data_IF_711830540871
#
_entry.id   IF_711830540871
#
_cell.length_a   1.000
_cell.length_b   1.000
_cell.length_c   1.000
_cell.angle_alpha   90.00
_cell.angle_beta   90.00
_cell.angle_gamma   90.00
#
_symmetry.space_group_name_H-M   'P 1'
#
loop_
_entity.id
_entity.type
_entity.pdbx_description
1 polymer ?
#
# COMPACT_ATOMS: atom_id res chain seq x y z
N UNK A 1 -12.68 27.57 22.54
CA UNK A 1 -11.30 28.37 21.52
C UNK A 1 -10.30 27.35 21.60
N UNK A 2 -9.89 26.82 20.65
CA UNK A 2 -8.74 25.97 20.07
C UNK A 2 -7.54 27.20 20.40
N UNK A 3 -6.69 26.41 21.66
CA UNK A 3 -5.31 27.36 21.87
C UNK A 3 -4.31 27.60 20.71
N UNK A 4 -3.93 28.59 21.21
CA UNK A 4 -2.93 29.44 19.96
C UNK A 4 -1.81 28.47 19.35
N UNK A 5 -1.41 27.28 19.71
CA UNK A 5 -0.15 26.54 19.70
C UNK A 5 -0.95 25.63 18.64
N UNK A 6 -2.30 25.28 18.17
CA UNK A 6 -3.15 24.67 17.09
C UNK A 6 -3.33 25.47 16.11
N UNK A 7 -4.08 26.87 16.50
CA UNK A 7 -4.18 27.82 15.25
C UNK A 7 -2.90 28.14 14.04
N UNK A 8 -1.53 27.44 14.87
CA UNK A 8 -0.60 27.98 14.24
C UNK A 8 -0.02 26.30 13.17
N UNK A 9 -0.46 25.45 13.85
CA UNK A 9 0.19 24.31 13.26
C UNK A 9 -0.76 23.65 13.15
N UNK A 10 -2.24 23.73 12.19
CA UNK A 10 -3.16 22.80 12.04
C UNK A 10 -3.17 21.63 11.25
N UNK A 11 -3.47 20.06 11.29
CA UNK A 11 -3.49 19.36 10.38
C UNK A 11 -4.33 19.69 9.13
N UNK A 12 -3.72 19.34 8.14
CA UNK A 12 -4.43 19.80 6.74
C UNK A 12 -4.81 18.24 6.34
N UNK A 13 -5.80 18.41 5.30
CA UNK A 13 -6.75 17.35 4.28
C UNK A 13 -6.79 17.61 3.10
N UNK A 14 -6.51 16.49 2.11
CA UNK A 14 -6.96 16.90 0.77
C UNK A 14 -6.96 15.82 0.59
N UNK A 15 -8.13 16.17 -0.79
CA UNK A 15 -8.79 14.72 -1.85
C UNK A 15 -8.94 15.10 -2.75
N UNK A 16 -8.27 14.08 -3.88
CA UNK A 16 -7.89 13.80 -4.71
C UNK A 16 -7.74 12.91 -5.68
N UNK A 17 -7.43 12.61 -7.17
CA UNK A 17 -7.67 11.35 -7.45
C UNK A 17 -5.73 11.31 -7.72
N UNK A 18 -5.28 10.09 -8.07
CA UNK A 18 -3.78 9.92 -8.68
C UNK A 18 -3.41 10.57 -10.06
N UNK A 19 -2.47 10.87 -10.21
CA UNK A 19 -2.17 11.48 -11.16
C UNK A 19 -0.88 10.26 -12.13
N UNK A 20 -0.32 10.96 -13.35
CA UNK A 20 0.09 9.84 -14.11
C UNK A 20 1.31 9.46 -13.33
N UNK A 21 1.97 8.21 -14.02
CA UNK A 21 3.15 7.96 -12.98
C UNK A 21 3.19 7.40 -11.38
N UNK A 22 2.31 7.78 -10.84
CA UNK A 22 2.24 7.55 -8.95
C UNK A 22 2.09 7.11 -8.46
N UNK A 23 1.44 5.84 -8.84
CA UNK A 23 1.55 4.29 -8.16
C UNK A 23 1.48 2.98 -8.86
N UNK A 24 2.37 2.11 -8.93
CA UNK A 24 2.55 0.85 -9.78
C UNK A 24 1.54 -0.05 -8.82
N UNK A 25 1.14 -0.86 -9.71
CA UNK A 25 0.43 -2.32 -9.58
C UNK A 25 1.04 -3.21 -9.08
N UNK A 26 0.54 -3.86 -8.87
CA UNK A 26 1.01 -5.14 -8.30
C UNK A 26 0.16 -6.33 -8.22
N UNK A 27 0.53 -6.64 -9.35
CA UNK A 27 -0.63 -8.10 -9.83
C UNK A 27 -0.20 -9.26 -9.32
N UNK A 28 -1.09 -10.37 -8.79
CA UNK A 28 -1.01 -11.37 -8.07
C UNK A 28 -1.50 -12.83 -9.00
N UNK A 29 -0.75 -13.68 -8.65
CA UNK A 29 -1.33 -14.96 -9.00
C UNK A 29 -1.43 -15.66 -7.92
N UNK A 30 -2.71 -16.79 -7.81
CA UNK A 30 -2.83 -17.37 -6.38
C UNK A 30 -3.50 -18.76 -6.83
N UNK A 31 -2.76 -19.74 -6.01
CA UNK A 31 -3.07 -20.97 -6.00
C UNK A 31 -3.27 -21.40 -5.17
N UNK A 32 -3.93 -22.65 -5.06
CA UNK A 32 -4.64 -23.67 -3.56
C UNK A 32 -2.99 -24.59 -3.32
N UNK A 33 -2.68 -24.35 -1.81
CA UNK A 33 -2.16 -25.23 -1.34
C UNK A 33 -2.24 -25.59 0.64
N UNK A 34 -1.93 -26.71 0.57
CA UNK A 34 -2.84 -27.21 1.78
C UNK A 34 -4.22 -26.43 2.22
N UNK A 35 -4.90 -26.34 1.46
CA UNK A 35 -6.28 -26.11 2.09
C UNK A 35 -6.92 -24.59 1.80
N UNK A 36 -5.63 -23.51 1.81
CA UNK A 36 -5.08 -22.26 1.83
C UNK A 36 -4.31 -21.43 0.66
N UNK A 37 -4.82 -20.17 0.57
CA UNK A 37 -4.65 -19.29 -0.14
C UNK A 37 -3.08 -19.41 -0.67
N UNK A 38 -1.84 -19.28 -2.01
CA UNK A 38 -0.68 -18.92 -1.89
C UNK A 38 -0.53 -18.17 -2.98
N UNK A 39 -0.38 -16.84 -3.04
CA UNK A 39 -0.07 -15.99 -3.88
C UNK A 39 1.49 -15.83 -3.62
N UNK A 40 1.41 -15.50 -5.23
CA UNK A 40 2.56 -15.19 -5.54
C UNK A 40 2.66 -13.79 -6.44
N UNK A 41 4.01 -12.51 -6.18
CA UNK A 41 3.79 -11.42 -6.45
C UNK A 41 4.63 -11.03 -7.47
N UNK A 42 4.48 -10.55 -9.05
CA UNK A 42 5.78 -9.86 -9.94
C UNK A 42 5.51 -8.81 -9.97
N UNK A 43 6.73 -7.52 -9.64
CA UNK A 43 6.50 -6.59 -10.11
C UNK A 43 6.66 -6.99 -11.52
N UNK A 44 5.72 -6.50 -12.16
CA UNK A 44 5.73 -6.12 -13.81
C UNK A 44 6.24 -4.67 -13.96
N UNK A 45 7.69 -4.77 -14.23
CA UNK A 45 7.86 -3.12 -14.56
C UNK A 45 7.26 -2.71 -15.92
N UNK A 46 6.63 -1.94 -14.95
CA UNK A 46 5.42 -0.70 -15.79
C UNK A 46 4.10 -0.82 -16.44
N UNK A 47 3.35 -1.57 -15.20
CA UNK A 47 2.13 -1.17 -15.08
C UNK A 47 1.76 -0.57 -13.70
N UNK A 48 1.23 1.01 -14.15
CA UNK A 48 1.10 2.08 -13.41
C UNK A 48 -0.62 2.31 -13.43
N UNK A 49 -1.25 2.28 -12.47
CA UNK A 49 -2.05 2.87 -12.08
C UNK A 49 -3.21 4.25 -13.66
N UNK A 50 -3.79 4.01 -14.19
CA UNK A 50 -3.91 5.25 -14.75
C UNK A 50 -4.41 6.67 -13.98
N UNK A 51 -4.20 7.85 -14.29
CA UNK A 51 -4.83 8.88 -13.74
C UNK A 51 -6.12 8.75 -13.66
N UNK A 52 -6.89 9.61 -12.54
CA UNK A 52 -8.12 9.99 -11.81
C UNK A 52 -8.90 8.29 -11.66
N UNK A 53 -8.04 7.20 -11.57
CA UNK A 53 -8.81 5.66 -11.45
C UNK A 53 -8.41 5.38 -9.98
N UNK A 54 -7.71 6.56 -9.02
CA UNK A 54 -7.86 5.67 -7.29
C UNK A 54 -7.86 6.97 -6.24
N UNK A 55 -8.66 7.11 -5.77
CA UNK A 55 -8.58 8.12 -4.70
C UNK A 55 -7.30 8.35 -3.96
N UNK A 56 -7.41 9.76 -3.59
CA UNK A 56 -5.75 9.87 -3.52
C UNK A 56 -6.55 11.44 -1.93
N UNK A 57 -5.92 10.34 -0.71
CA UNK A 57 -6.15 11.20 0.10
C UNK A 57 -4.90 11.96 0.89
N UNK A 58 -4.60 12.81 1.36
CA UNK A 58 -3.21 13.86 2.06
C UNK A 58 -4.10 13.95 3.28
N UNK A 59 -2.95 14.00 4.54
CA UNK A 59 -3.23 14.34 5.26
C UNK A 59 -1.88 14.75 5.66
N UNK A 60 -1.87 16.30 6.11
CA UNK A 60 -0.06 16.94 6.46
C UNK A 60 0.02 16.76 7.99
N UNK A 61 0.42 16.78 8.30
CA UNK A 61 0.64 16.45 10.14
C UNK A 61 1.08 18.29 10.66
N UNK A 62 0.90 18.54 11.79
CA UNK A 62 1.51 19.99 12.22
C UNK A 62 2.87 20.33 11.72
N UNK A 63 3.95 19.55 11.49
CA UNK A 63 5.25 19.66 11.11
C UNK A 63 5.18 19.98 9.67
N UNK A 64 4.08 19.24 9.26
CA UNK A 64 4.03 19.80 7.42
C UNK A 64 4.70 18.50 7.04
N UNK A 65 4.47 17.54 7.16
CA UNK A 65 4.65 16.01 6.64
C UNK A 65 3.27 15.59 6.21
N UNK A 66 3.54 15.32 4.88
CA UNK A 66 2.71 14.83 3.96
C UNK A 66 2.57 13.11 4.31
N UNK A 67 1.00 12.95 4.42
CA UNK A 67 0.99 10.99 4.40
C UNK A 67 0.13 11.18 3.32
N UNK A 68 0.57 10.56 2.16
CA UNK A 68 -0.43 10.20 1.17
C UNK A 68 -1.00 8.92 1.28
N UNK A 69 -2.32 8.36 1.11
CA UNK A 69 -3.16 6.96 0.93
C UNK A 69 -3.84 7.33 -0.24
N UNK A 70 -3.35 5.94 -1.06
CA UNK A 70 -4.07 5.64 -2.59
C UNK A 70 -5.43 4.57 -2.63
N UNK A 71 -6.56 4.79 -2.81
CA UNK A 71 -7.33 3.43 -2.93
C UNK A 71 -7.93 2.85 -3.98
N UNK A 72 -8.32 2.28 -4.16
CA UNK A 72 -9.26 1.84 -5.32
C UNK A 72 -10.86 1.72 -5.53
N UNK A 73 -11.16 1.99 -6.19
CA UNK A 73 -12.82 2.21 -6.14
C UNK A 73 -13.81 1.01 -5.22
N UNK A 74 -13.11 -0.29 -4.49
CA UNK A 74 -13.68 -0.99 -3.52
C UNK A 74 -13.17 -0.44 -2.66
N UNK A 75 -13.24 0.59 -1.81
CA UNK A 75 -11.78 1.30 -0.76
C UNK A 75 -10.69 0.35 -0.02
N UNK A 76 -10.47 -0.25 -1.08
CA UNK A 76 -8.81 -1.00 -0.64
C UNK A 76 -7.49 0.33 -0.62
N UNK A 77 -7.11 0.42 0.36
CA UNK A 77 -5.98 1.17 0.37
C UNK A 77 -4.39 0.49 -0.83
N UNK A 78 -4.09 0.63 -1.75
CA UNK A 78 -3.16 -0.21 -2.64
C UNK A 78 -1.68 0.55 -2.28
N UNK A 79 -1.55 2.38 -1.96
CA UNK A 79 -0.27 2.45 -1.18
C UNK A 79 -0.85 3.28 -0.39
N UNK A 80 0.60 2.94 0.72
CA UNK A 80 0.76 4.79 1.55
C UNK A 80 1.98 5.00 1.11
N UNK A 81 1.69 6.53 1.37
CA UNK A 81 3.40 7.23 1.46
C UNK A 81 3.36 8.13 2.10
N UNK A 82 4.35 8.26 2.70
CA UNK A 82 5.09 8.66 4.18
C UNK A 82 6.17 9.89 3.38
N UNK A 83 5.66 10.85 4.27
CA UNK A 83 7.04 12.00 3.33
C UNK A 83 8.38 12.31 4.49
N UNK A 84 8.96 12.50 4.61
CA UNK A 84 9.61 12.76 5.84
C UNK A 84 10.60 13.55 5.40
N UNK A 85 10.42 15.22 5.62
CA UNK A 85 11.08 16.58 5.20
C UNK A 85 10.58 16.55 3.79
N UNK A 86 11.73 17.06 3.04
CA UNK A 86 11.43 17.33 1.61
C UNK A 86 11.77 16.34 0.64
N UNK A 87 12.34 15.16 0.85
CA UNK A 87 13.20 14.12 0.05
C UNK A 87 13.27 12.89 -0.02
N UNK A 88 12.83 12.46 1.18
CA UNK A 88 12.42 11.13 1.71
C UNK A 88 11.17 10.65 1.54
N UNK A 89 10.97 9.77 1.07
CA UNK A 89 9.82 8.80 0.76
C UNK A 89 9.83 7.55 0.99
N UNK A 90 8.86 7.17 1.84
CA UNK A 90 8.45 5.84 2.50
C UNK A 90 7.22 5.09 2.17
N UNK A 91 7.59 4.38 0.84
CA UNK A 91 6.09 3.49 0.22
C UNK A 91 6.12 1.87 0.81
N UNK A 92 4.90 1.87 1.07
CA UNK A 92 3.99 0.75 1.86
C UNK A 92 3.19 0.21 0.73
N UNK A 93 3.09 -0.79 0.37
CA UNK A 93 2.37 -1.25 -0.90
C UNK A 93 1.26 -2.34 -0.21
N UNK A 94 0.12 -2.26 -0.39
CA UNK A 94 -0.74 -3.15 0.28
C UNK A 94 -1.46 -4.19 -1.09
N UNK A 95 -0.76 -5.35 -0.94
CA UNK A 95 -1.13 -6.07 -2.39
C UNK A 95 -2.41 -7.37 -1.94
N UNK A 96 -3.64 -7.17 -3.23
CA UNK A 96 -4.51 -7.87 -3.06
C UNK A 96 -4.71 -8.73 -3.79
N UNK A 97 -4.68 -10.55 -3.44
CA UNK A 97 -5.25 -10.94 -4.48
C UNK A 97 -6.15 -11.20 -5.20
N UNK A 98 -6.43 -12.01 -6.35
CA UNK A 98 -7.33 -11.57 -7.60
C UNK A 98 -9.00 -12.20 -6.71
N UNK A 99 -9.06 -12.71 -5.46
CA UNK A 99 -10.24 -12.54 -4.57
C UNK A 99 -10.57 -11.42 -3.65
N UNK A 100 -9.61 -10.51 -3.83
CA UNK A 100 -10.09 -9.11 -2.92
C UNK A 100 -9.52 -9.46 -1.73
N UNK A 101 -8.64 -10.62 -1.54
CA UNK A 101 -7.52 -10.61 0.02
C UNK A 101 -6.88 -9.90 0.49
N UNK A 102 -6.42 -8.99 1.21
CA UNK A 102 -4.68 -8.81 1.33
C UNK A 102 -3.53 -9.87 1.06
N UNK A 103 -3.00 -9.75 0.64
CA UNK A 103 -1.76 -11.09 -0.20
C UNK A 103 -0.62 -10.65 0.85
N UNK A 104 -0.15 -9.29 0.64
CA UNK A 104 1.48 -8.95 0.77
C UNK A 104 0.93 -7.63 1.51
N UNK A 105 1.66 -7.18 2.48
CA UNK A 105 2.35 -5.87 2.50
C UNK A 105 3.98 -5.99 2.40
N UNK A 106 4.23 -4.81 1.69
CA UNK A 106 5.35 -4.63 0.92
C UNK A 106 5.86 -3.00 1.52
N UNK A 107 6.57 -3.46 2.71
CA UNK A 107 7.48 -2.13 3.24
C UNK A 107 8.70 -1.06 2.26
N UNK A 108 8.62 -0.45 2.77
CA UNK A 108 9.67 0.75 2.30
C UNK A 108 11.26 0.26 2.14
N UNK A 109 11.18 -0.87 2.67
CA UNK A 109 13.02 -1.24 2.52
C UNK A 109 12.72 -2.18 1.42
N UNK A 110 11.37 -3.18 1.35
CA UNK A 110 11.53 -4.09 0.04
C UNK A 110 11.08 -3.36 -1.74
N UNK A 111 10.23 -2.43 -1.19
CA UNK A 111 10.08 -1.52 -2.34
C UNK A 111 10.99 -1.13 -3.28
N UNK A 112 12.26 -0.82 -2.91
CA UNK A 112 13.71 -0.49 -3.39
C UNK A 112 14.20 -1.57 -4.07
N UNK A 113 13.84 -3.00 -3.95
CA UNK A 113 14.25 -3.95 -4.50
C UNK A 113 13.80 -4.40 -5.51
N UNK A 114 14.14 -5.68 -6.16
CA UNK A 114 13.63 -5.98 -6.98
C UNK A 114 12.99 -7.38 -6.45
N UNK A 115 11.77 -7.91 -6.81
CA UNK A 115 10.53 -8.69 -5.95
C UNK A 115 11.43 -10.27 -6.70
N UNK A 116 11.65 -11.03 -5.27
CA UNK A 116 12.17 -12.19 -5.56
C UNK A 116 11.27 -13.01 -4.17
N UNK A 117 11.49 -14.24 -3.92
CA UNK A 117 10.59 -15.02 -3.27
C UNK A 117 11.38 -15.06 -1.73
N UNK A 118 12.89 -14.54 -1.59
CA UNK A 118 13.55 -14.50 -0.77
C UNK A 118 13.26 -13.08 0.42
N UNK A 119 13.19 -12.05 -0.87
CA UNK A 119 12.99 -11.06 -0.09
C UNK A 119 11.30 -10.30 -0.06
N UNK A 120 10.58 -11.43 -0.87
CA UNK A 120 9.14 -11.85 -0.18
C UNK A 120 9.10 -12.37 1.32
N UNK A 121 10.03 -13.29 1.33
CA UNK A 121 10.00 -14.02 2.38
C UNK A 121 10.81 -13.68 3.97
N UNK A 122 11.73 -12.61 3.86
CA UNK A 122 12.39 -12.13 4.75
C UNK A 122 11.88 -10.81 5.27
N UNK A 123 11.32 -9.69 4.28
CA UNK A 123 11.05 -7.99 4.36
C UNK A 123 9.50 -8.05 4.00
N UNK A 124 8.74 -8.97 3.24
CA UNK A 124 7.62 -8.54 3.40
C UNK A 124 6.69 -9.44 4.59
N UNK A 125 5.24 -8.94 4.76
CA UNK A 125 3.90 -9.83 5.59
C UNK A 125 3.64 -10.51 4.31
N UNK A 126 3.32 -11.71 4.58
CA UNK A 126 2.10 -12.59 3.74
C UNK A 126 1.19 -12.92 4.65
N UNK A 127 0.08 -13.09 3.61
CA UNK A 127 -1.22 -13.75 4.44
C UNK A 127 -1.76 -14.80 3.27
N UNK A 128 -2.10 -15.86 4.18
CA UNK A 128 -3.12 -17.06 3.43
C UNK A 128 -4.66 -16.75 4.07
N UNK A 129 -5.16 -17.29 3.54
CA UNK A 129 -6.77 -17.49 3.58
C UNK A 129 -7.45 -18.65 3.29
N UNK A 130 -8.33 -19.61 4.18
CA UNK A 130 -9.17 -20.84 3.75
C UNK A 130 -9.91 -20.36 2.73
N UNK A 131 -10.25 -21.84 2.52
CA UNK A 131 -11.94 -21.64 1.62
C UNK A 131 -13.13 -21.06 1.56
N UNK A 132 -12.73 -20.31 2.99
CA UNK A 132 -14.16 -19.43 3.38
C UNK A 132 -13.85 -18.42 3.42
N UNK A 133 -12.80 -17.72 2.86
CA UNK A 133 -12.07 -16.45 3.46
C UNK A 133 -11.53 -15.74 5.03
N UNK A 134 -11.42 -17.32 5.40
CA UNK A 134 -10.53 -16.29 7.03
C UNK A 134 -9.53 -16.68 6.79
N UNK A 135 -8.50 -15.87 8.10
CA UNK A 135 -6.74 -15.72 7.38
C UNK A 135 -6.55 -16.94 8.36
N UNK A 136 -5.46 -17.92 7.94
CA UNK A 136 -5.37 -19.18 8.41
C UNK A 136 -3.70 -18.69 8.70
N UNK A 137 -3.18 -18.00 7.60
CA UNK A 137 -1.48 -17.48 8.17
C UNK A 137 -1.14 -15.85 7.56
N UNK A 138 -0.29 -15.84 9.18
CA UNK A 138 0.62 -14.71 8.43
C UNK A 138 1.77 -15.04 8.68
N UNK A 139 2.45 -14.30 8.18
CA UNK A 139 4.02 -14.34 7.67
C UNK A 139 4.84 -12.69 8.47
N UNK A 140 5.43 -12.98 9.05
CA UNK A 140 5.55 -11.33 9.78
C UNK A 140 7.55 -11.60 9.91
#
# INVERSE_FOLDING_TARGET
QVGNDWSTKPVKFGYETNVLNEVYQHITSTTWENGATKSSVALSPAVLYAPGTLYKNTVTDEDGNPTLEFKNGKGQTLLVRKFVGTSMQADTYYVYNEYDQLAFVIPPTAVQQPITDVLLDDLCYQYRYDGRGRLVEKKL
#
